data_IF_524134995697
#
_entry.id   IF_524134995697
#
_cell.length_a   1.000
_cell.length_b   1.000
_cell.length_c   1.000
_cell.angle_alpha   90.00
_cell.angle_beta   90.00
_cell.angle_gamma   90.00
#
_symmetry.space_group_name_H-M   'P 1'
#
loop_
_entity.id
_entity.type
_entity.pdbx_description
1 polymer ?
#
# COMPACT_ATOMS: atom_id res chain seq x y z
N UNK A 1 -32.27 -13.33 -31.82
CA UNK A 1 -32.53 -12.10 -31.96
C UNK A 1 -33.16 -10.99 -30.78
N UNK A 2 -32.42 -10.61 -30.42
CA UNK A 2 -32.38 -9.19 -29.39
C UNK A 2 -31.02 -8.71 -29.19
N UNK A 3 -30.85 -7.51 -28.78
CA UNK A 3 -29.80 -6.71 -29.75
C UNK A 3 -28.30 -6.45 -29.06
N UNK A 4 -27.33 -6.81 -29.58
CA UNK A 4 -25.84 -6.32 -29.06
C UNK A 4 -26.01 -4.56 -28.48
N UNK A 5 -25.69 -4.57 -27.20
CA UNK A 5 -25.16 -3.18 -26.76
C UNK A 5 -23.99 -3.49 -26.66
N UNK A 6 -23.31 -2.63 -27.41
CA UNK A 6 -21.83 -2.20 -27.45
C UNK A 6 -20.95 -1.09 -26.40
N UNK A 7 -20.13 -1.41 -25.87
CA UNK A 7 -19.60 -0.56 -24.71
C UNK A 7 -19.04 0.45 -25.64
N UNK A 8 -19.33 1.88 -24.80
CA UNK A 8 -18.70 3.11 -24.81
C UNK A 8 -17.33 3.10 -24.63
N UNK A 9 -16.45 3.29 -26.39
CA UNK A 9 -14.71 3.33 -25.91
C UNK A 9 -14.67 4.95 -25.26
N UNK A 10 -14.15 5.15 -24.46
CA UNK A 10 -13.44 5.94 -23.09
C UNK A 10 -12.00 6.63 -24.66
N UNK A 11 -12.74 7.42 -25.37
CA UNK A 11 -11.60 8.67 -26.12
C UNK A 11 -11.35 9.12 -25.53
N UNK A 12 -10.19 8.82 -24.58
CA UNK A 12 -9.05 9.76 -23.92
C UNK A 12 -7.44 9.28 -24.50
N UNK A 13 -7.47 8.02 -25.24
CA UNK A 13 -6.18 7.32 -25.58
C UNK A 13 -4.94 7.78 -26.65
N UNK A 14 -5.69 8.52 -27.39
CA UNK A 14 -5.06 9.13 -28.59
C UNK A 14 -3.93 10.28 -28.65
N UNK A 15 -3.99 11.11 -27.57
CA UNK A 15 -2.91 12.58 -27.28
C UNK A 15 -1.86 11.79 -26.29
N UNK A 16 -1.93 11.02 -25.43
CA UNK A 16 -0.91 11.04 -24.71
C UNK A 16 0.13 9.68 -25.25
N UNK A 17 -0.45 8.90 -26.11
CA UNK A 17 0.38 7.77 -27.09
C UNK A 17 1.49 8.61 -28.00
N UNK A 18 1.16 10.03 -28.43
CA UNK A 18 2.01 10.89 -29.66
C UNK A 18 2.76 11.70 -28.55
N UNK A 19 2.76 11.55 -27.49
CA UNK A 19 3.64 12.70 -26.00
C UNK A 19 4.99 11.32 -26.17
N UNK A 20 4.22 10.14 -25.88
CA UNK A 20 5.23 8.85 -25.11
C UNK A 20 5.98 8.70 -26.48
N UNK A 21 5.67 8.38 -27.66
CA UNK A 21 6.55 7.93 -28.87
C UNK A 21 7.43 8.92 -28.92
N UNK A 22 7.18 10.57 -29.09
CA UNK A 22 8.19 11.28 -29.45
C UNK A 22 9.92 11.60 -28.17
N UNK A 23 9.24 10.82 -26.84
CA UNK A 23 10.00 11.01 -26.05
C UNK A 23 11.43 9.68 -26.59
N UNK A 24 10.97 8.70 -26.76
CA UNK A 24 11.65 7.47 -27.28
C UNK A 24 12.55 7.99 -28.31
N UNK A 25 11.85 8.64 -29.66
CA UNK A 25 12.61 8.61 -30.47
C UNK A 25 13.69 10.00 -30.31
N UNK A 26 13.17 10.90 -29.65
CA UNK A 26 14.11 11.90 -29.08
C UNK A 26 15.32 11.51 -27.68
N UNK A 27 15.28 10.37 -27.36
CA UNK A 27 16.20 9.85 -26.70
C UNK A 27 17.53 9.44 -27.24
N UNK A 28 17.28 8.87 -28.61
CA UNK A 28 18.09 7.85 -29.36
C UNK A 28 19.03 9.07 -30.15
N UNK A 29 18.11 10.22 -30.30
CA UNK A 29 19.00 11.86 -31.34
C UNK A 29 20.20 12.21 -30.28
N UNK A 30 20.32 11.78 -29.15
CA UNK A 30 21.00 13.50 -28.09
C UNK A 30 21.88 12.26 -28.15
N UNK A 31 22.75 11.34 -28.64
CA UNK A 31 24.29 10.37 -28.51
C UNK A 31 24.84 10.92 -29.96
N UNK A 32 24.35 11.79 -30.55
CA UNK A 32 25.21 12.40 -31.89
C UNK A 32 26.01 13.87 -31.58
N UNK A 33 27.58 13.71 -31.70
CA UNK A 33 28.57 14.30 -31.28
C UNK A 33 28.50 15.81 -31.66
N UNK A 34 27.28 16.38 -32.56
CA UNK A 34 27.25 17.83 -32.63
C UNK A 34 25.52 18.40 -32.40
N UNK A 35 25.68 19.47 -31.47
CA UNK A 35 24.51 20.08 -31.03
C UNK A 35 24.08 20.75 -32.04
N UNK A 36 22.86 20.19 -32.21
CA UNK A 36 21.68 20.83 -33.47
C UNK A 36 20.96 21.72 -33.25
N UNK A 37 20.53 22.73 -33.86
CA UNK A 37 20.49 24.21 -33.22
C UNK A 37 18.84 23.96 -32.58
N UNK A 38 18.33 22.74 -32.14
CA UNK A 38 17.28 22.06 -32.16
C UNK A 38 17.01 21.78 -30.73
N UNK A 39 18.19 21.44 -29.67
CA UNK A 39 18.39 20.28 -28.36
C UNK A 39 18.10 21.59 -27.29
N UNK A 40 18.01 22.67 -27.44
CA UNK A 40 17.31 23.81 -26.61
C UNK A 40 15.99 23.81 -26.64
N UNK A 41 15.73 23.49 -27.47
CA UNK A 41 13.72 23.67 -28.09
C UNK A 41 12.93 22.13 -27.58
N UNK A 42 14.31 20.81 -28.13
CA UNK A 42 14.06 19.56 -27.68
C UNK A 42 14.14 19.55 -25.88
N UNK A 43 14.94 19.71 -25.09
CA UNK A 43 14.74 19.92 -23.83
C UNK A 43 14.45 20.91 -23.24
N UNK A 44 13.53 22.42 -23.73
CA UNK A 44 12.89 22.76 -22.97
C UNK A 44 11.03 21.65 -23.41
N UNK A 45 10.82 20.95 -24.81
CA UNK A 45 9.87 20.47 -24.90
C UNK A 45 9.71 19.12 -23.88
N UNK A 46 10.88 18.36 -23.80
CA UNK A 46 10.87 17.73 -22.46
C UNK A 46 10.74 18.47 -21.79
N UNK A 47 10.90 19.08 -20.64
CA UNK A 47 10.50 19.65 -19.49
C UNK A 47 9.59 19.97 -19.28
N UNK A 48 8.90 21.25 -20.19
CA UNK A 48 7.30 20.94 -20.34
C UNK A 48 6.71 20.02 -19.86
N UNK A 49 7.02 18.74 -20.83
CA UNK A 49 6.09 16.96 -21.13
C UNK A 49 6.29 16.64 -19.38
N UNK A 50 7.41 17.15 -19.20
CA UNK A 50 8.08 16.51 -17.32
C UNK A 50 7.02 17.15 -16.48
N UNK A 51 6.40 18.58 -16.53
CA UNK A 51 5.64 19.62 -15.45
C UNK A 51 4.58 19.04 -16.06
N UNK A 52 3.66 18.77 -17.21
CA UNK A 52 2.70 18.43 -16.92
C UNK A 52 2.74 16.82 -16.79
N UNK A 53 3.94 16.22 -16.54
CA UNK A 53 3.61 14.51 -16.03
C UNK A 53 3.42 14.96 -14.04
N UNK A 54 4.31 15.78 -13.70
CA UNK A 54 4.47 16.59 -12.27
C UNK A 54 2.75 17.08 -11.59
N UNK A 55 2.28 17.76 -12.28
CA UNK A 55 0.90 18.21 -11.98
C UNK A 55 0.25 17.67 -11.90
N UNK A 56 0.24 16.40 -12.82
CA UNK A 56 -0.68 15.14 -12.88
C UNK A 56 -0.37 14.25 -12.01
N UNK A 57 0.66 14.08 -11.49
CA UNK A 57 0.77 13.17 -10.37
C UNK A 57 0.85 14.03 -9.01
N UNK A 58 1.08 15.06 -9.31
CA UNK A 58 0.21 16.17 -7.52
C UNK A 58 -1.07 16.12 -7.66
N UNK A 59 -1.66 16.33 -8.83
CA UNK A 59 -3.23 16.26 -8.58
C UNK A 59 -3.88 14.78 -8.37
N UNK A 60 -3.15 13.62 -8.75
CA UNK A 60 -3.42 12.21 -8.61
C UNK A 60 -3.44 11.98 -7.04
N UNK A 61 -2.23 12.87 -6.46
CA UNK A 61 -1.81 12.33 -5.02
C UNK A 61 -2.58 13.13 -3.83
N UNK A 62 -3.38 14.01 -4.36
CA UNK A 62 -4.67 14.78 -3.68
C UNK A 62 -5.91 14.74 -3.39
N UNK A 63 -6.82 13.64 -4.13
CA UNK A 63 -8.08 12.80 -3.89
C UNK A 63 -8.33 12.79 -2.07
N UNK A 64 -9.48 13.18 -2.06
CA UNK A 64 -9.80 13.08 -1.19
C UNK A 64 -9.81 11.23 -0.36
N UNK A 65 -8.93 10.47 -0.30
CA UNK A 65 -8.56 8.98 -0.22
C UNK A 65 -9.37 9.26 0.95
N UNK A 66 -9.95 10.09 2.08
CA UNK A 66 -10.58 9.92 3.51
C UNK A 66 -11.37 8.61 3.46
N UNK A 67 -11.17 7.84 4.31
CA UNK A 67 -12.26 6.44 4.87
C UNK A 67 -13.52 7.42 5.20
N UNK A 68 -14.86 6.93 4.43
CA UNK A 68 -16.27 7.16 4.85
C UNK A 68 -16.88 6.00 5.82
N UNK A 69 -17.67 6.30 6.20
CA UNK A 69 -18.41 6.00 7.32
C UNK A 69 -19.11 4.62 6.74
N UNK A 70 -19.32 4.28 5.55
CA UNK A 70 -19.73 3.22 4.71
C UNK A 70 -18.35 2.27 4.99
N UNK A 71 -17.45 2.72 4.63
CA UNK A 71 -16.05 2.21 5.22
C UNK A 71 -16.01 1.25 5.98
N UNK A 72 -16.45 2.05 6.56
CA UNK A 72 -16.05 1.30 8.18
C UNK A 72 -16.90 0.08 8.59
N UNK A 73 -16.33 -0.79 9.36
CA UNK A 73 -17.12 -1.85 10.14
C UNK A 73 -18.18 -1.50 11.13
N UNK A 74 -19.68 -2.33 10.77
CA UNK A 74 -20.12 -2.62 11.57
C UNK A 74 -20.02 -3.31 12.96
N UNK A 75 -19.10 -4.21 13.36
CA UNK A 75 -18.56 -4.44 14.33
C UNK A 75 -17.18 -4.88 14.11
N UNK A 76 -16.21 -4.77 15.32
CA UNK A 76 -14.61 -5.23 15.00
C UNK A 76 -14.33 -6.51 15.76
N UNK A 77 -13.80 -7.79 15.48
CA UNK A 77 -13.55 -8.55 16.30
C UNK A 77 -12.25 -8.34 17.45
N UNK A 78 -12.74 -8.89 18.68
CA UNK A 78 -12.58 -8.52 19.96
C UNK A 78 -10.68 -9.11 19.95
N UNK A 79 -9.30 -8.31 20.29
CA UNK A 79 -8.36 -8.60 20.61
C UNK A 79 -8.23 -9.29 21.97
N UNK A 80 -8.09 -10.56 22.05
CA UNK A 80 -8.32 -11.64 23.38
C UNK A 80 -6.75 -11.22 24.34
N UNK A 81 -5.74 -11.34 23.34
CA UNK A 81 -4.14 -11.12 23.34
C UNK A 81 -3.75 -9.60 23.34
N UNK A 82 -3.01 -9.26 24.38
CA UNK A 82 -1.98 -8.10 23.62
C UNK A 82 -1.24 -7.64 21.95
N UNK A 83 -1.95 -6.62 21.77
CA UNK A 83 -1.03 -6.27 20.51
C UNK A 83 0.89 -6.66 20.89
N UNK A 84 1.74 -6.83 19.73
CA UNK A 84 3.15 -6.94 20.28
C UNK A 84 2.69 -5.22 19.91
N UNK A 85 4.52 -4.82 20.76
CA UNK A 85 4.92 -3.65 20.56
C UNK A 85 6.21 -3.70 19.66
N UNK A 86 6.58 -2.62 19.11
CA UNK A 86 7.67 -2.39 18.39
C UNK A 86 9.07 -2.69 18.74
N UNK A 87 8.97 -2.86 20.39
CA UNK A 87 9.98 -3.34 21.10
C UNK A 87 10.53 -4.56 20.58
N UNK A 88 9.49 -4.95 20.59
CA UNK A 88 10.01 -6.74 20.27
C UNK A 88 10.49 -7.13 18.93
N UNK A 89 10.27 -6.13 18.28
CA UNK A 89 10.75 -6.45 16.92
C UNK A 89 12.87 -6.46 16.92
N UNK A 90 13.16 -7.36 16.13
CA UNK A 90 14.83 -7.68 15.56
C UNK A 90 15.62 -6.44 15.78
N UNK A 91 14.62 -5.70 14.91
CA UNK A 91 15.58 -4.38 14.30
C UNK A 91 14.42 -3.28 13.80
N UNK A 92 14.10 -1.94 13.96
CA UNK A 92 13.44 -1.53 13.68
C UNK A 92 13.67 0.38 13.76
N UNK A 93 14.74 0.52 12.90
CA UNK A 93 15.61 1.98 12.82
C UNK A 93 14.07 3.13 12.54
N UNK A 94 14.61 3.71 13.11
CA UNK A 94 13.73 5.01 12.93
C UNK A 94 13.70 5.74 11.47
N UNK A 95 12.49 5.74 10.70
CA UNK A 95 12.32 6.26 9.20
C UNK A 95 13.55 7.35 9.06
N UNK A 96 13.93 7.55 7.80
CA UNK A 96 14.62 8.70 7.04
C UNK A 96 13.78 8.87 6.09
N UNK A 97 14.50 10.22 5.74
CA UNK A 97 14.32 10.87 4.34
C UNK A 97 15.60 11.15 3.63
N UNK A 98 15.55 10.57 2.50
CA UNK A 98 17.53 10.95 1.97
C UNK A 98 17.15 12.33 1.34
N UNK A 99 17.95 12.93 1.90
CA UNK A 99 18.40 14.53 1.75
C UNK A 99 18.40 15.30 -0.06
N UNK A 100 19.22 14.48 -0.52
CA UNK A 100 19.20 14.54 -1.90
C UNK A 100 18.18 14.43 -3.18
N UNK A 101 17.58 13.25 -2.89
CA UNK A 101 16.10 13.11 -3.17
C UNK A 101 14.44 13.02 -2.71
N UNK A 102 14.51 13.43 -1.27
CA UNK A 102 13.22 13.54 -0.91
C UNK A 102 12.57 11.53 -0.51
N UNK A 103 13.27 10.69 -0.93
CA UNK A 103 12.32 9.92 -0.25
C UNK A 103 12.47 9.41 1.11
N UNK A 104 11.44 8.78 1.19
CA UNK A 104 11.19 8.58 2.28
C UNK A 104 11.41 6.96 2.65
N UNK A 105 12.34 6.06 3.62
CA UNK A 105 12.66 5.05 3.77
C UNK A 105 12.13 4.46 5.60
N UNK A 106 11.77 3.14 5.44
CA UNK A 106 11.53 2.91 6.77
C UNK A 106 12.04 1.09 6.45
N UNK A 107 12.13 0.45 7.71
CA UNK A 107 12.56 -1.06 7.51
C UNK A 107 11.84 -1.59 8.62
N UNK A 108 12.03 -2.38 9.04
CA UNK A 108 11.40 -3.54 10.16
C UNK A 108 11.57 -5.04 10.27
N UNK A 109 12.28 -5.84 10.95
CA UNK A 109 12.59 -6.99 11.11
C UNK A 109 12.15 -7.38 12.26
N UNK A 110 10.73 -8.30 11.84
CA UNK A 110 10.35 -9.00 13.14
C UNK A 110 11.14 -9.61 14.32
N UNK A 111 10.45 -9.92 15.39
CA UNK A 111 10.58 -11.02 16.12
C UNK A 111 10.29 -12.55 15.28
N UNK A 112 10.60 -13.57 15.17
CA UNK A 112 10.49 -14.57 14.38
C UNK A 112 8.49 -15.27 14.31
N UNK A 113 7.75 -15.08 13.76
CA UNK A 113 6.60 -15.16 13.84
C UNK A 113 6.08 -16.74 14.07
N UNK A 114 5.94 -17.48 15.27
CA UNK A 114 5.74 -18.54 15.43
C UNK A 114 4.43 -19.07 15.14
N UNK A 115 4.43 -20.52 15.05
CA UNK A 115 3.62 -21.13 14.31
C UNK A 115 3.01 -21.03 12.56
N UNK A 116 3.28 -19.66 11.47
CA UNK A 116 3.42 -19.33 10.49
C UNK A 116 4.69 -19.72 9.57
N UNK A 117 4.34 -20.07 8.82
CA UNK A 117 5.26 -20.68 7.30
C UNK A 117 5.09 -19.63 6.12
N UNK A 118 5.83 -19.67 5.55
CA UNK A 118 5.75 -19.26 4.11
C UNK A 118 4.41 -19.32 3.25
N UNK A 119 4.49 -21.14 3.50
CA UNK A 119 3.37 -21.82 2.69
C UNK A 119 2.33 -21.07 3.17
N UNK A 120 2.00 -20.79 4.69
CA UNK A 120 0.97 -19.91 5.00
C UNK A 120 0.43 -18.90 4.98
N UNK A 121 2.05 -17.99 4.64
CA UNK A 121 1.73 -16.59 3.84
C UNK A 121 0.99 -16.71 2.68
N UNK A 122 1.72 -17.29 1.44
CA UNK A 122 1.29 -17.48 0.37
C UNK A 122 -0.36 -17.90 0.34
N UNK A 123 -0.94 -19.02 1.25
CA UNK A 123 -2.29 -18.75 1.14
C UNK A 123 -2.98 -18.05 1.83
N UNK A 124 -2.81 -17.38 2.77
CA UNK A 124 -3.12 -16.00 3.26
C UNK A 124 -3.31 -14.86 2.76
N UNK A 125 -2.38 -14.55 1.44
CA UNK A 125 -2.69 -13.45 0.34
C UNK A 125 -3.12 -14.09 -1.14
N UNK A 126 -3.29 -14.94 -1.12
CA UNK A 126 -3.97 -15.60 -1.95
C UNK A 126 -5.13 -15.84 -2.17
N UNK A 127 -6.16 -14.19 -1.93
CA UNK A 127 -7.49 -14.19 -1.95
C UNK A 127 -8.15 -14.86 -0.81
N UNK A 128 -7.49 -14.66 -0.05
CA UNK A 128 -8.07 -15.41 1.40
C UNK A 128 -8.47 -14.37 2.27
N UNK A 129 -8.32 -13.27 2.33
CA UNK A 129 -8.74 -12.11 3.15
C UNK A 129 -10.20 -11.53 2.84
N UNK A 130 -10.78 -11.48 2.18
CA UNK A 130 -12.10 -11.21 2.13
C UNK A 130 -13.20 -12.24 2.99
N UNK A 131 -12.55 -13.19 2.91
CA UNK A 131 -13.74 -14.00 3.12
C UNK A 131 -13.87 -13.92 5.04
N UNK A 132 -15.51 -13.88 5.12
CA UNK A 132 -16.12 -14.10 6.48
C UNK A 132 -15.99 -15.43 7.05
N UNK A 133 -15.30 -15.52 8.48
CA UNK A 133 -15.03 -16.93 9.22
C UNK A 133 -15.80 -16.44 10.33
N UNK A 134 -16.71 -17.56 11.09
CA UNK A 134 -16.71 -17.22 12.57
C UNK A 134 -15.28 -17.29 13.24
N UNK A 135 -15.54 -16.18 14.45
CA UNK A 135 -14.44 -15.91 14.98
C UNK A 135 -14.63 -16.40 16.53
N UNK A 136 -13.55 -17.89 17.13
CA UNK A 136 -13.89 -18.34 18.39
C UNK A 136 -13.91 -17.41 19.73
N UNK A 137 -13.60 -16.73 19.56
CA UNK A 137 -13.28 -15.60 20.15
C UNK A 137 -13.89 -14.43 21.43
N UNK A 138 -15.27 -14.34 20.13
CA UNK A 138 -16.04 -13.60 21.35
C UNK A 138 -17.70 -14.39 20.14
N UNK A 139 -17.73 -15.15 19.07
CA UNK A 139 -18.79 -15.58 18.65
C UNK A 139 -19.02 -15.02 17.55
N UNK A 140 -18.20 -14.15 16.90
CA UNK A 140 -18.65 -13.31 15.92
C UNK A 140 -18.66 -13.68 14.35
N UNK A 141 -19.03 -12.85 13.50
CA UNK A 141 -18.62 -13.24 11.98
C UNK A 141 -17.86 -11.97 11.48
N UNK A 142 -16.38 -12.32 11.23
CA UNK A 142 -15.42 -11.46 10.60
C UNK A 142 -14.61 -11.38 9.07
N UNK A 143 -14.38 -10.30 8.29
CA UNK A 143 -13.66 -11.01 7.27
C UNK A 143 -12.10 -11.07 8.02
N UNK A 144 -11.44 -12.37 6.92
CA UNK A 144 -10.36 -13.08 7.93
C UNK A 144 -8.99 -11.33 7.99
N UNK A 145 -9.82 -10.27 7.12
CA UNK A 145 -8.81 -9.60 7.05
C UNK A 145 -8.97 -8.01 8.28
N UNK A 146 -10.44 -8.13 8.59
CA UNK A 146 -10.33 -7.49 9.89
C UNK A 146 -9.83 -8.80 11.50
N UNK A 147 -9.87 -9.79 10.88
CA UNK A 147 -9.14 -10.40 12.23
C UNK A 147 -7.58 -10.15 12.60
N UNK A 148 -7.24 -9.57 11.01
CA UNK A 148 -5.89 -9.67 10.99
C UNK A 148 -5.12 -8.66 11.98
N UNK A 149 -6.09 -7.85 11.96
CA UNK A 149 -5.96 -6.46 12.55
C UNK A 149 -7.20 -5.87 13.09
N UNK A 150 -7.84 -6.43 14.00
CA UNK A 150 -9.19 -6.23 14.62
C UNK A 150 -9.39 -4.11 14.60
N UNK A 151 -8.55 -3.66 15.40
CA UNK A 151 -8.39 -2.04 15.83
C UNK A 151 -8.27 -1.63 14.34
N UNK A 152 -7.49 -1.95 13.61
CA UNK A 152 -7.13 -0.91 12.30
C UNK A 152 -7.76 -1.20 10.88
N UNK A 153 -7.80 -3.09 10.58
CA UNK A 153 -8.33 -3.21 9.43
C UNK A 153 -9.71 -2.83 8.84
N UNK A 154 -10.10 -1.91 8.52
CA UNK A 154 -12.00 -2.18 7.91
C UNK A 154 -12.32 -2.92 6.75
N UNK A 155 -11.47 -3.01 5.25
CA UNK A 155 -12.05 -3.85 4.31
C UNK A 155 -10.69 -3.78 3.72
N UNK A 156 -10.52 -4.99 2.82
CA UNK A 156 -9.79 -4.73 1.58
C UNK A 156 -10.73 -6.13 0.84
N UNK A 157 -10.66 -5.52 -0.45
CA UNK A 157 -10.88 -6.18 -1.38
C UNK A 157 -9.82 -6.51 -3.28
N UNK A 158 -9.91 -7.82 -3.51
CA UNK A 158 -9.59 -7.82 -4.88
C UNK A 158 -10.30 -7.40 -5.84
N UNK A 159 -9.97 -6.15 -6.41
CA UNK A 159 -10.58 -5.81 -7.67
C UNK A 159 -10.05 -6.39 -8.64
N UNK A 160 -8.67 -7.22 -9.10
CA UNK A 160 -8.24 -7.85 -9.83
C UNK A 160 -7.97 -9.16 -9.75
N UNK A 161 -6.54 -9.27 -10.37
CA UNK A 161 -5.48 -10.17 -10.24
C UNK A 161 -4.58 -9.58 -9.76
N UNK A 162 -3.87 -8.30 -9.96
CA UNK A 162 -2.94 -7.46 -9.94
C UNK A 162 -3.22 -6.03 -9.33
N UNK A 163 -4.59 -5.88 -8.39
CA UNK A 163 -5.12 -4.67 -7.84
C UNK A 163 -5.80 -4.96 -6.36
N UNK A 164 -5.62 -4.50 -5.59
CA UNK A 164 -6.39 -4.67 -4.35
C UNK A 164 -6.61 -3.13 -3.73
N UNK A 165 -7.82 -3.27 -3.11
CA UNK A 165 -8.00 -2.00 -2.38
C UNK A 165 -7.98 -2.43 -1.05
N UNK A 166 -7.26 -1.35 -0.56
CA UNK A 166 -6.99 -1.39 1.33
C UNK A 166 -7.62 -0.63 1.91
N UNK A 167 -8.14 -0.85 2.81
CA UNK A 167 -8.79 0.46 3.83
C UNK A 167 -8.52 0.21 5.30
N UNK A 168 -7.84 0.62 5.90
CA UNK A 168 -7.38 0.40 7.30
C UNK A 168 -6.89 1.87 7.75
N UNK A 169 -7.26 1.74 8.94
CA UNK A 169 -6.38 3.09 10.00
C UNK A 169 -4.68 2.26 9.76
N UNK A 170 -3.75 3.26 10.68
CA UNK A 170 -2.64 2.82 11.16
C UNK A 170 -2.48 3.67 12.26
N UNK A 171 -2.45 2.62 13.74
CA UNK A 171 -2.15 2.57 15.04
C UNK A 171 -3.41 3.64 15.19
N UNK A 172 -4.95 3.37 14.99
CA UNK A 172 -6.27 3.70 15.38
C UNK A 172 -6.07 4.34 16.59
N UNK A 173 -6.32 5.37 17.11
CA UNK A 173 -6.36 5.91 18.57
C UNK A 173 -8.03 5.16 19.02
N UNK A 174 -8.44 4.14 18.28
CA UNK A 174 -9.85 3.88 19.11
C UNK A 174 -10.51 2.57 17.89
N UNK A 175 -11.41 1.43 18.41
CA UNK A 175 -12.06 0.78 17.55
C UNK A 175 -13.16 1.32 16.57
N UNK A 176 -12.42 2.04 15.99
CA UNK A 176 -13.62 3.12 15.09
C UNK A 176 -14.99 2.14 14.50
N UNK A 177 -15.86 2.01 14.72
CA UNK A 177 -16.92 1.30 13.72
C UNK A 177 -17.88 2.46 13.10
N UNK A 178 -18.78 1.96 12.28
CA UNK A 178 -20.23 2.96 11.66
C UNK A 178 -20.50 3.79 12.73
N UNK A 179 -21.07 3.32 14.33
CA UNK A 179 -21.56 3.24 15.17
C UNK A 179 -21.08 4.82 15.42
N UNK A 180 -19.49 4.73 15.77
CA UNK A 180 -18.62 6.44 15.96
C UNK A 180 -18.58 7.30 14.65
N UNK A 181 -19.83 7.34 14.07
CA UNK A 181 -19.34 8.26 12.79
C UNK A 181 -19.67 10.02 13.39
N UNK A 182 -20.39 9.82 14.51
CA UNK A 182 -21.08 10.82 15.41
C UNK A 182 -19.68 11.79 15.80
N UNK A 183 -19.00 12.68 15.42
CA UNK A 183 -17.39 13.25 15.67
C UNK A 183 -16.02 12.75 15.11
N UNK A 184 -16.78 11.85 14.34
CA UNK A 184 -15.32 10.88 13.77
C UNK A 184 -14.56 11.98 12.39
N UNK A 185 -13.52 12.39 12.75
CA UNK A 185 -12.81 13.36 12.16
C UNK A 185 -11.52 12.27 11.49
N UNK A 186 -11.74 11.52 10.16
CA UNK A 186 -10.74 10.97 9.25
C UNK A 186 -9.94 11.54 8.80
N UNK A 187 -9.62 12.99 9.36
CA UNK A 187 -8.21 13.65 9.37
C UNK A 187 -7.62 13.54 9.93
N UNK A 188 -7.82 13.42 11.62
CA UNK A 188 -7.15 12.98 12.38
C UNK A 188 -6.43 12.27 13.09
N UNK A 189 -6.84 11.00 11.77
CA UNK A 189 -6.22 9.67 12.30
C UNK A 189 -5.24 9.46 10.58
N UNK A 190 -4.40 8.96 10.65
CA UNK A 190 -3.07 8.15 9.57
C UNK A 190 -3.98 6.74 9.32
N UNK A 191 -4.07 6.50 7.94
CA UNK A 191 -5.07 6.34 7.47
C UNK A 191 -4.56 5.52 5.59
N UNK A 192 -4.72 4.17 5.66
CA UNK A 192 -5.12 3.91 3.94
C UNK A 192 -6.30 3.45 3.33
N UNK A 193 -6.59 4.59 2.34
CA UNK A 193 -7.73 4.04 1.30
C UNK A 193 -7.26 3.86 0.01
N UNK A 194 -6.49 3.00 -0.86
CA UNK A 194 -5.93 3.06 -1.75
C UNK A 194 -6.03 1.68 -2.55
N UNK A 195 -5.77 1.79 -3.79
CA UNK A 195 -5.67 0.80 -4.87
C UNK A 195 -4.40 0.94 -5.36
N UNK A 196 -3.67 -0.55 -4.68
CA UNK A 196 -2.03 -1.39 -4.52
C UNK A 196 -1.85 -1.97 -5.38
N UNK A 197 -1.04 -2.14 -6.62
CA UNK A 197 -1.01 -3.39 -7.27
C UNK A 197 -0.13 -4.22 -6.50
N UNK A 198 -0.84 -5.23 -7.01
CA UNK A 198 0.32 -6.18 -6.51
C UNK A 198 1.16 -6.76 -7.44
N UNK A 199 2.68 -6.56 -7.11
CA UNK A 199 3.98 -6.65 -7.71
C UNK A 199 4.92 -7.69 -8.17
N UNK A 200 4.49 -8.43 -6.54
CA UNK A 200 4.94 -9.96 -6.45
C UNK A 200 4.00 -10.56 -5.31
N UNK A 201 3.44 -11.96 -4.92
CA UNK A 201 3.40 -12.83 -4.48
C UNK A 201 4.15 -14.13 -4.27
N UNK A 202 5.23 -14.75 -3.88
CA UNK A 202 5.42 -15.71 -3.98
C UNK A 202 6.04 -16.64 -2.38
N UNK A 203 6.27 -18.04 -2.31
CA UNK A 203 7.12 -18.31 -1.14
C UNK A 203 7.90 -17.61 -0.35
N UNK A 204 8.65 -16.03 -1.09
CA UNK A 204 9.70 -15.05 -0.52
C UNK A 204 9.05 -13.89 0.03
N UNK A 205 7.77 -13.25 -0.42
CA UNK A 205 7.25 -12.79 -0.04
C UNK A 205 6.21 -12.01 -0.84
N UNK A 206 5.72 -10.63 -0.54
CA UNK A 206 4.97 -10.27 -0.84
C UNK A 206 5.03 -8.69 -1.36
N UNK A 207 5.12 -8.04 -2.57
CA UNK A 207 5.51 -6.52 -3.12
C UNK A 207 4.33 -5.98 -3.08
N UNK A 208 3.95 -4.70 -2.95
CA UNK A 208 2.42 -4.00 -3.07
C UNK A 208 3.88 -2.87 -3.22
N UNK A 209 2.54 -1.88 -4.58
CA UNK A 209 2.76 -0.69 -4.83
C UNK A 209 2.21 0.43 -5.55
N UNK A 210 1.24 1.52 -4.65
CA UNK A 210 0.84 2.63 -5.43
C UNK A 210 1.39 3.13 -6.51
N UNK A 211 1.02 3.16 -7.76
CA UNK A 211 1.42 3.71 -8.76
C UNK A 211 0.09 4.62 -9.73
N UNK A 212 1.40 5.76 -10.07
CA UNK A 212 0.61 6.63 -10.44
C UNK A 212 1.47 7.13 -11.67
N UNK A 213 0.44 7.26 -13.04
CA UNK A 213 1.14 7.35 -14.47
C UNK A 213 2.84 6.61 -14.64
N UNK A 214 2.76 5.17 -14.13
CA UNK A 214 4.10 4.21 -14.20
C UNK A 214 4.90 4.09 -13.12
N UNK A 215 5.05 5.14 -12.59
CA UNK A 215 6.06 5.81 -11.45
C UNK A 215 5.28 4.61 -10.27
N UNK A 216 6.03 4.01 -9.22
CA UNK A 216 5.97 3.74 -7.71
C UNK A 216 6.33 4.70 -6.90
N UNK A 217 5.04 5.02 -6.60
CA UNK A 217 5.00 6.53 -5.45
C UNK A 217 5.31 6.20 -3.98
N UNK A 218 4.41 4.59 -3.71
CA UNK A 218 4.99 4.06 -2.27
C UNK A 218 5.21 2.60 -3.11
N UNK A 219 5.93 1.63 -2.39
CA UNK A 219 6.28 0.30 -2.37
C UNK A 219 6.56 -0.02 -0.77
N UNK A 220 5.87 -0.75 -0.79
CA UNK A 220 5.49 -2.12 0.39
C UNK A 220 5.88 -3.41 0.38
N UNK A 221 7.20 -4.23 0.68
CA UNK A 221 7.82 -4.88 0.91
C UNK A 221 7.75 -5.76 1.70
N UNK A 222 7.01 -6.79 2.20
CA UNK A 222 7.37 -8.11 2.63
C UNK A 222 8.02 -9.07 2.02
N UNK A 223 9.51 -9.52 2.77
CA UNK A 223 10.04 -10.74 2.62
C UNK A 223 10.21 -11.76 3.57
N UNK A 224 9.87 -12.82 3.74
CA UNK A 224 9.77 -14.08 4.72
C UNK A 224 10.53 -15.21 4.38
N UNK A 225 10.99 -16.00 5.29
CA UNK A 225 11.69 -17.02 5.27
C UNK A 225 11.41 -18.12 6.31
N UNK A 226 11.08 -19.35 5.91
CA UNK A 226 11.06 -20.32 7.23
C UNK A 226 12.41 -20.55 7.90
N UNK A 227 12.46 -20.66 9.44
CA UNK A 227 13.32 -20.75 9.95
C UNK A 227 12.78 -22.12 10.92
N UNK A 228 13.81 -22.49 11.86
CA UNK A 228 13.05 -23.65 13.04
C UNK A 228 12.60 -22.74 14.24
N UNK A 229 12.27 -21.42 14.18
CA UNK A 229 11.86 -20.59 15.21
C UNK A 229 10.27 -19.88 14.74
N UNK A 230 10.31 -20.15 13.77
CA UNK A 230 8.85 -19.92 12.80
C UNK A 230 9.33 -19.00 11.49
N UNK A 231 8.37 -17.84 10.91
CA UNK A 231 8.61 -17.17 10.10
C UNK A 231 9.40 -15.82 10.21
N UNK A 232 10.98 -16.07 9.91
CA UNK A 232 11.10 -14.50 9.67
C UNK A 232 10.73 -13.49 8.49
N UNK A 233 10.23 -12.14 8.96
CA UNK A 233 9.60 -11.56 8.02
C UNK A 233 10.73 -10.05 8.36
N UNK A 234 10.75 -9.66 7.23
CA UNK A 234 11.24 -8.16 6.85
C UNK A 234 10.45 -7.07 6.25
N UNK A 235 10.29 -6.17 6.89
CA UNK A 235 8.81 -5.10 6.10
C UNK A 235 10.06 -3.85 5.64
N UNK A 236 9.48 -3.70 4.49
CA UNK A 236 10.51 -2.04 3.92
C UNK A 236 9.08 -1.51 3.00
N UNK A 237 9.41 0.03 3.24
CA UNK A 237 8.65 0.87 2.88
C UNK A 237 9.56 2.13 2.54
N UNK A 238 8.62 2.49 1.25
CA UNK A 238 9.66 3.38 0.34
C UNK A 238 8.55 4.39 0.03
N UNK A 239 8.84 5.67 0.25
CA UNK A 239 7.42 6.92 -0.39
C UNK A 239 8.53 7.80 -1.14
N UNK A 240 7.95 7.86 -2.08
CA UNK A 240 8.69 8.56 -3.79
C UNK A 240 9.65 7.39 -4.58
N UNK A 241 10.00 8.03 -5.43
CA UNK A 241 10.41 6.97 -6.34
C UNK A 241 11.98 8.49 -6.75
N UNK A 242 13.23 7.60 -6.22
CA UNK A 242 14.20 7.98 -6.53
C UNK A 242 14.75 8.68 -8.04
N UNK A 243 14.12 8.26 -8.82
CA UNK A 243 14.11 8.72 -10.24
C UNK A 243 13.20 10.09 -10.43
N UNK A 244 12.11 10.70 -9.82
CA UNK A 244 11.47 11.79 -9.64
C UNK A 244 12.68 12.87 -9.11
N UNK A 245 12.11 14.15 -9.60
CA UNK A 245 12.76 15.48 -8.81
C UNK A 245 12.44 15.28 -7.01
N UNK A 246 12.98 15.69 -6.32
CA UNK A 246 13.12 16.08 -4.91
C UNK A 246 11.82 16.65 -4.76
N UNK A 247 10.71 17.56 -5.13
CA UNK A 247 9.96 18.03 -4.81
C UNK A 247 8.51 17.10 -5.46
N UNK A 248 9.01 16.20 -6.09
CA UNK A 248 7.44 15.09 -6.58
C UNK A 248 7.91 14.61 -5.14
N UNK A 249 8.76 14.19 -4.84
CA UNK A 249 9.00 12.95 -3.63
C UNK A 249 8.18 13.86 -2.24
N UNK A 250 8.83 15.04 -2.25
CA UNK A 250 8.04 15.88 -1.20
C UNK A 250 6.34 15.45 -1.46
N UNK A 251 5.59 15.66 -2.14
CA UNK A 251 4.54 15.83 -2.70
C UNK A 251 3.85 13.94 -2.19
N UNK A 252 4.59 14.41 -2.52
CA UNK A 252 4.22 12.40 -2.27
C UNK A 252 3.98 11.81 -1.02
N UNK A 253 5.31 12.01 -0.38
CA UNK A 253 5.62 12.47 1.56
C UNK A 253 4.10 12.95 2.01
N UNK A 254 4.17 14.19 1.55
CA UNK A 254 2.86 14.94 2.32
C UNK A 254 1.19 14.13 1.57
N UNK A 255 1.44 13.50 0.61
CA UNK A 255 0.23 12.65 0.50
C UNK A 255 0.23 11.52 1.37
N UNK A 256 1.04 10.71 0.97
CA UNK A 256 1.47 9.82 2.37
C UNK A 256 0.81 10.21 3.42
N UNK A 257 1.01 11.09 3.94
CA UNK A 257 0.97 11.50 5.52
C UNK A 257 0.25 11.79 5.44
N UNK A 258 -0.53 12.66 4.40
CA UNK A 258 -1.78 13.52 4.82
C UNK A 258 -1.79 14.55 5.21
N UNK A 259 -0.48 15.56 4.93
CA UNK A 259 0.00 16.60 5.56
C UNK A 259 0.28 16.18 6.84
N UNK A 260 0.48 15.46 7.88
CA UNK A 260 1.39 15.21 9.16
C UNK A 260 2.57 14.86 8.54
N UNK A 261 3.62 14.83 9.86
CA UNK A 261 5.39 14.88 9.64
C UNK A 261 4.68 12.95 9.02
N UNK A 262 6.12 12.92 8.18
CA UNK A 262 6.09 11.32 7.19
C UNK A 262 6.81 10.21 8.03
N UNK A 263 7.68 10.78 8.74
CA UNK A 263 8.44 10.33 9.23
C UNK A 263 7.92 9.49 10.33
N UNK A 264 7.13 10.70 11.42
CA UNK A 264 6.57 10.00 12.00
C UNK A 264 4.87 8.99 11.90
N UNK A 265 4.23 9.13 10.60
CA UNK A 265 3.64 8.05 9.89
C UNK A 265 4.45 7.13 9.76
N UNK A 266 5.41 6.91 8.98
CA UNK A 266 6.50 5.66 8.78
C UNK A 266 6.36 5.02 9.86
N UNK A 267 6.43 5.65 11.19
CA UNK A 267 7.07 4.91 12.41
C UNK A 267 5.77 4.67 12.89
N UNK A 268 4.35 5.16 12.59
CA UNK A 268 3.21 4.39 12.82
C UNK A 268 2.96 3.15 12.33
N UNK A 269 3.07 3.44 10.45
CA UNK A 269 3.29 2.28 10.02
C UNK A 269 4.26 1.07 10.33
N UNK A 270 5.15 0.98 11.06
CA UNK A 270 6.57 -0.11 11.33
C UNK A 270 5.51 -0.38 12.54
N UNK A 271 5.17 0.39 13.77
CA UNK A 271 4.58 -0.27 14.95
C UNK A 271 3.02 -1.42 14.28
N UNK A 272 2.13 -0.51 13.44
CA UNK A 272 0.95 -1.31 12.94
C UNK A 272 1.61 -2.96 12.22
N UNK A 273 2.70 -2.57 11.77
CA UNK A 273 3.15 -3.86 11.06
C UNK A 273 3.41 -4.86 11.73
N UNK A 274 4.17 -4.64 13.14
CA UNK A 274 4.62 -5.20 14.22
C UNK A 274 3.57 -5.97 15.09
N UNK A 275 2.38 -5.44 14.43
CA UNK A 275 1.10 -5.95 15.31
C UNK A 275 0.19 -6.64 14.86
N UNK A 276 0.27 -6.66 13.55
CA UNK A 276 -0.67 -7.23 12.72
C UNK A 276 0.36 -8.28 12.31
N UNK A 277 1.61 -8.59 12.48
CA UNK A 277 2.07 -10.13 11.43
C UNK A 277 2.53 -10.74 13.09
N UNK A 278 2.40 -9.61 14.42
CA UNK A 278 2.20 -10.80 15.57
C UNK A 278 1.36 -11.33 15.82
N UNK A 279 0.01 -11.00 15.26
CA UNK A 279 -1.50 -11.46 15.31
C UNK A 279 -1.52 -12.26 14.61
N UNK A 280 -0.87 -12.64 13.38
CA UNK A 280 -0.88 -13.74 12.88
C UNK A 280 -0.38 -15.23 13.34
N UNK A 281 0.40 -14.75 14.29
CA UNK A 281 0.66 -16.28 15.20
C UNK A 281 -0.49 -17.02 15.55
N UNK A 282 -1.75 -16.40 16.02
CA UNK A 282 -2.63 -16.64 16.76
C UNK A 282 -3.93 -17.23 15.94
N UNK A 283 -4.11 -16.15 14.60
CA UNK A 283 -5.16 -16.36 14.23
C UNK A 283 -4.69 -17.03 12.59
N UNK A 284 -3.66 -17.17 12.15
CA UNK A 284 -3.37 -17.78 10.77
C UNK A 284 -3.58 -19.15 10.88
N UNK A 285 -3.16 -19.69 11.73
CA UNK A 285 -3.35 -21.15 12.63
C UNK A 285 -4.61 -21.95 12.29
N UNK A 286 -5.77 -20.99 12.81
CA UNK A 286 -7.02 -21.39 13.16
C UNK A 286 -7.44 -21.06 11.50
N UNK A 287 -7.63 -20.29 10.81
CA UNK A 287 -8.02 -20.05 9.67
C UNK A 287 -7.80 -20.97 8.78
N UNK A 288 -6.41 -21.25 8.52
CA UNK A 288 -5.88 -22.44 7.70
C UNK A 288 -6.62 -23.88 8.43
N UNK A 289 -6.85 -23.96 9.47
CA UNK A 289 -7.28 -25.64 9.88
C UNK A 289 -9.13 -25.35 9.26
N UNK A 290 -9.59 -24.22 9.56
CA UNK A 290 -11.03 -24.21 9.08
C UNK A 290 -11.30 -23.87 7.75
N UNK A 291 -10.07 -23.94 6.66
CA UNK A 291 -10.19 -23.12 5.50
C UNK A 291 -11.23 -23.65 4.59
N UNK A 292 -11.47 -25.22 4.79
CA UNK A 292 -12.26 -25.71 3.76
C UNK A 292 -14.03 -25.97 4.30
N UNK A 293 -14.28 -25.31 6.04
CA UNK A 293 -15.53 -24.89 6.38
C UNK A 293 -16.20 -23.53 5.55
N UNK A 294 -16.77 -23.63 4.68
CA UNK A 294 -17.52 -22.20 4.28
C UNK A 294 -18.33 -22.54 2.65
#
# INVERSE_FOLDING_TARGET
MLPAGRPKAYTTGVWLASVLLLSHALCQLAESKNPCPGSAALAAAASASLDVVQQAIAAQLTPDTSLKVTDLPLLRPRQPWPYRNISTALDAPYPTTNSSNGVTYSRLRHAPIQNVTAGLMQWWFRQNLERVVYYPWDGGNYTRYQMWHPRDHCHQKAINRTTWLLQEFIVASKNFTRKDFQGFNASSEAQINLNMSVRSLNATGLTLSYVIYGYEMTKLTHTWRNTAKGLDVTSELWVGNPSLQPQLNQVANCAFSRGQDPLAVARKLQQHTVEEFGNLEKVLPYLYSVRNVG
#
